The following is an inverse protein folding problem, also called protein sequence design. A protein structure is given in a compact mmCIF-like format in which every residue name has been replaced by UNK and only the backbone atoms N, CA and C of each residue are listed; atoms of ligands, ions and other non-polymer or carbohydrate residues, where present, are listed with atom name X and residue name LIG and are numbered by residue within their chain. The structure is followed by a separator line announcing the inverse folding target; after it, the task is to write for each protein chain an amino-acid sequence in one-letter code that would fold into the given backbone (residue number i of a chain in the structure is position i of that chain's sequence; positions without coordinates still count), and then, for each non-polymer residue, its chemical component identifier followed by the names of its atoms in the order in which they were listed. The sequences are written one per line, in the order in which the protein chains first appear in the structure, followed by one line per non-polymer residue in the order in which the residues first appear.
data_IF_500925590542
#
_entry.id   IF_500925590542
#
_cell.length_a   1.000
_cell.length_b   1.000
_cell.length_c   1.000
_cell.angle_alpha   90.00
_cell.angle_beta   90.00
_cell.angle_gamma   90.00
#
_symmetry.space_group_name_H-M   'P 1'
#
loop_
_entity.id
_entity.type
_entity.pdbx_description
1 polymer ?
#
# COMPACT_ATOMS: atom_id res chain seq x y z
N UNK A 1 -7.60 20.10 -56.81
CA UNK A 1 -6.98 20.74 -56.61
C UNK A 1 -7.41 21.87 -55.68
N UNK A 2 -6.98 22.41 -54.59
CA UNK A 2 -6.80 23.26 -53.23
C UNK A 2 -7.89 23.95 -53.32
N UNK A 3 -8.72 23.87 -52.22
CA UNK A 3 -8.77 25.02 -51.52
C UNK A 3 -8.67 24.83 -50.04
N UNK A 4 -7.80 25.80 -49.48
CA UNK A 4 -7.61 26.10 -47.99
C UNK A 4 -7.78 27.55 -47.41
N UNK A 5 -8.12 26.71 -45.88
CA UNK A 5 -8.46 27.84 -44.65
C UNK A 5 -9.26 28.94 -44.38
N UNK A 6 -9.95 29.71 -43.29
CA UNK A 6 -9.17 29.82 -41.85
C UNK A 6 -10.14 29.18 -40.81
N UNK A 7 -9.50 28.93 -39.63
CA UNK A 7 -10.36 28.93 -38.12
C UNK A 7 -10.96 30.52 -37.82
N UNK A 8 -11.53 30.56 -36.85
CA UNK A 8 -11.74 30.91 -36.05
C UNK A 8 -11.61 30.78 -34.42
N UNK A 9 -10.88 30.97 -33.79
CA UNK A 9 -11.29 30.76 -32.11
C UNK A 9 -12.09 31.81 -31.52
N UNK A 10 -12.51 31.38 -30.64
CA UNK A 10 -13.45 32.15 -29.56
C UNK A 10 -13.37 31.40 -28.21
N UNK A 11 -12.19 32.41 -27.68
CA UNK A 11 -12.06 32.18 -26.22
C UNK A 11 -13.11 33.33 -25.36
N UNK A 12 -13.92 32.65 -24.96
CA UNK A 12 -14.23 33.16 -23.75
C UNK A 12 -14.55 32.89 -22.38
N UNK A 13 -13.10 33.19 -21.36
CA UNK A 13 -12.59 32.72 -20.28
C UNK A 13 -13.98 32.41 -19.46
N UNK A 14 -14.16 31.23 -19.16
CA UNK A 14 -15.26 31.35 -18.04
C UNK A 14 -14.35 31.10 -16.47
N UNK A 15 -14.71 32.33 -15.70
CA UNK A 15 -13.92 31.85 -14.41
C UNK A 15 -14.19 30.36 -14.04
N UNK A 16 -13.08 30.11 -13.28
CA UNK A 16 -13.09 28.70 -12.71
C UNK A 16 -13.96 28.72 -11.89
N UNK A 17 -14.65 27.70 -12.14
CA UNK A 17 -16.13 26.93 -11.15
C UNK A 17 -14.91 26.35 -9.45
N UNK A 18 -15.11 27.04 -8.95
CA UNK A 18 -14.90 26.13 -7.77
C UNK A 18 -15.24 25.07 -7.54
N UNK A 19 -14.32 23.52 -7.60
CA UNK A 19 -14.63 22.58 -7.31
C UNK A 19 -15.36 22.66 -5.64
N UNK A 20 -16.59 22.68 -5.58
CA UNK A 20 -17.71 22.22 -4.19
C UNK A 20 -18.19 21.10 -4.64
N UNK A 21 -17.41 19.78 -4.91
CA UNK A 21 -17.83 18.98 -4.03
C UNK A 21 -16.68 18.61 -2.89
N UNK A 22 -16.96 19.33 -1.97
CA UNK A 22 -16.32 19.30 -0.67
C UNK A 22 -17.51 18.25 -0.11
N UNK A 23 -17.69 17.10 -0.58
CA UNK A 23 -18.54 15.86 0.23
C UNK A 23 -18.47 16.45 1.73
N UNK A 24 -19.43 16.68 2.16
CA UNK A 24 -19.61 17.18 3.30
C UNK A 24 -19.08 16.11 4.41
N UNK A 25 -18.37 16.72 5.16
CA UNK A 25 -16.51 16.22 6.04
C UNK A 25 -17.76 14.79 7.42
N UNK A 26 -19.07 14.69 7.42
CA UNK A 26 -19.36 13.98 8.32
C UNK A 26 -20.25 12.78 7.50
N UNK A 27 -20.53 12.69 6.59
CA UNK A 27 -21.80 11.66 5.71
C UNK A 27 -20.36 10.15 5.53
N UNK A 28 -19.12 10.16 5.62
CA UNK A 28 -18.39 8.48 5.50
C UNK A 28 -17.83 8.31 6.30
N UNK A 29 -18.39 8.70 7.63
CA UNK A 29 -17.07 7.87 8.93
C UNK A 29 -17.37 6.67 9.32
N UNK A 30 -18.69 6.07 8.49
CA UNK A 30 -18.76 4.92 8.79
C UNK A 30 -18.74 3.49 7.78
N UNK A 31 -17.51 3.37 7.54
CA UNK A 31 -16.85 2.25 6.39
C UNK A 31 -17.29 0.93 7.06
N UNK A 32 -17.29 -0.34 6.50
CA UNK A 32 -16.90 -1.95 6.68
C UNK A 32 -15.79 -1.89 7.98
N UNK A 33 -14.81 -1.28 7.24
CA UNK A 33 -13.44 -1.05 8.01
C UNK A 33 -13.46 -0.37 9.21
N UNK A 34 -14.08 0.61 9.27
CA UNK A 34 -14.35 1.32 10.58
C UNK A 34 -15.14 0.27 11.90
N UNK A 35 -16.24 -0.02 11.48
CA UNK A 35 -16.83 -1.03 11.64
C UNK A 35 -16.22 -2.13 12.37
N UNK A 36 -15.30 -2.95 11.40
CA UNK A 36 -14.39 -4.29 11.72
C UNK A 36 -13.26 -3.49 12.82
N UNK A 37 -13.05 -2.69 12.48
CA UNK A 37 -12.11 -1.75 13.89
C UNK A 37 -12.38 -2.06 15.16
N UNK A 38 -13.58 -1.36 14.97
CA UNK A 38 -14.46 -0.74 16.39
C UNK A 38 -13.93 -2.46 16.63
N UNK A 39 -15.60 -3.26 16.25
CA UNK A 39 -15.37 -4.69 16.55
C UNK A 39 -14.18 -5.50 17.14
N UNK A 40 -13.22 -5.32 16.67
CA UNK A 40 -11.79 -6.05 16.81
C UNK A 40 -11.21 -5.81 17.69
N UNK A 41 -11.41 -4.24 18.36
CA UNK A 41 -10.63 -3.60 19.39
C UNK A 41 -12.12 -3.98 20.86
N UNK A 42 -13.10 -3.90 20.47
CA UNK A 42 -14.15 -4.54 21.49
C UNK A 42 -14.69 -5.87 21.81
N UNK A 43 -15.63 -6.05 20.62
CA UNK A 43 -16.77 -7.25 21.17
C UNK A 43 -15.78 -8.69 20.82
N UNK A 44 -14.75 -8.21 19.65
CA UNK A 44 -14.17 -9.66 19.26
C UNK A 44 -12.55 -9.75 19.63
N UNK A 45 -12.24 -8.74 20.71
CA UNK A 45 -11.22 -8.79 21.18
C UNK A 45 -10.93 -9.82 22.58
N UNK A 46 -10.17 -10.59 22.52
CA UNK A 46 -9.67 -11.78 24.26
C UNK A 46 -9.97 -11.31 25.38
N UNK A 47 -9.42 -10.43 25.46
CA UNK A 47 -9.36 -9.68 26.54
C UNK A 47 -10.26 -9.02 27.36
N UNK A 48 -11.05 -8.26 26.06
CA UNK A 48 -12.91 -8.42 26.46
C UNK A 48 -13.79 -8.70 26.77
N UNK A 49 -13.65 -10.16 25.93
CA UNK A 49 -14.41 -11.30 25.88
C UNK A 49 -14.31 -12.00 27.39
N UNK A 50 -12.81 -11.91 28.42
CA UNK A 50 -12.47 -12.46 29.66
C UNK A 50 -13.33 -11.56 30.49
N UNK A 51 -13.32 -9.87 30.41
CA UNK A 51 -14.09 -9.73 31.12
C UNK A 51 -15.24 -9.88 31.27
N UNK A 52 -16.15 -10.55 30.41
CA UNK A 52 -17.78 -10.56 30.49
C UNK A 52 -17.52 -11.80 30.97
N UNK A 53 -16.81 -12.99 31.16
CA UNK A 53 -16.37 -14.24 32.17
C UNK A 53 -16.48 -13.92 33.32
N UNK A 54 -15.31 -12.77 33.58
CA UNK A 54 -15.32 -11.94 34.93
C UNK A 54 -16.42 -11.52 35.50
N UNK A 55 -17.33 -10.77 34.65
CA UNK A 55 -18.59 -10.44 35.33
C UNK A 55 -19.42 -11.10 35.93
N UNK A 56 -19.65 -12.63 34.76
CA UNK A 56 -20.69 -13.39 35.40
C UNK A 56 -20.07 -14.18 36.46
N UNK A 57 -18.90 -14.57 36.67
CA UNK A 57 -18.35 -14.50 38.19
C UNK A 57 -18.79 -14.44 39.23
N UNK A 58 -18.53 -12.70 38.93
CA UNK A 58 -19.01 -12.19 39.78
C UNK A 58 -19.73 -11.84 40.20
N UNK A 59 -21.07 -12.44 39.27
CA UNK A 59 -22.58 -12.68 40.20
C UNK A 59 -23.40 -14.15 40.42
N UNK A 60 -22.06 -14.63 40.66
CA UNK A 60 -21.92 -16.09 41.41
C UNK A 60 -23.19 -16.52 40.12
N UNK A 61 -22.78 -16.31 38.85
CA UNK A 61 -24.32 -16.82 38.07
C UNK A 61 -23.24 -18.51 38.08
N UNK A 62 -23.84 -19.92 37.91
CA UNK A 62 -23.49 -20.92 38.22
C UNK A 62 -23.39 -21.68 36.28
N UNK A 63 -21.90 -22.44 36.70
CA UNK A 63 -21.40 -23.10 35.73
C UNK A 63 -21.99 -23.84 35.05
N UNK A 64 -23.31 -24.06 34.71
CA UNK A 64 -24.42 -24.59 34.40
C UNK A 64 -24.86 -23.74 33.80
N UNK A 65 -25.39 -22.72 33.87
CA UNK A 65 -25.94 -21.71 32.81
C UNK A 65 -25.71 -21.38 31.78
N UNK A 66 -26.55 -21.42 30.69
CA UNK A 66 -26.33 -21.27 29.34
C UNK A 66 -25.34 -20.00 29.12
N UNK A 67 -25.45 -18.79 29.80
CA UNK A 67 -24.96 -17.44 29.87
C UNK A 67 -23.65 -17.51 30.23
N UNK A 68 -23.20 -18.29 31.08
CA UNK A 68 -21.96 -18.89 31.53
C UNK A 68 -21.00 -19.93 30.70
N UNK A 69 -22.04 -20.82 29.52
CA UNK A 69 -21.31 -21.96 28.86
C UNK A 69 -20.93 -21.26 27.59
N UNK A 70 -21.91 -19.68 26.86
CA UNK A 70 -21.93 -19.29 25.97
C UNK A 70 -20.61 -18.36 26.04
N UNK A 71 -20.51 -17.49 27.16
CA UNK A 71 -19.49 -16.29 27.32
C UNK A 71 -17.79 -16.82 27.22
N UNK A 72 -17.97 -18.26 28.14
CA UNK A 72 -16.75 -19.13 28.70
C UNK A 72 -16.38 -19.51 27.17
N UNK A 73 -17.52 -20.40 26.48
CA UNK A 73 -17.08 -20.88 24.87
C UNK A 73 -16.49 -19.80 24.05
N UNK A 74 -16.84 -18.80 23.86
CA UNK A 74 -17.08 -17.40 22.97
C UNK A 74 -15.35 -16.96 23.36
N UNK A 75 -14.96 -16.73 24.54
CA UNK A 75 -13.91 -16.08 24.94
C UNK A 75 -12.62 -17.27 24.94
N UNK A 76 -12.81 -18.50 25.56
CA UNK A 76 -12.01 -19.67 24.33
C UNK A 76 -11.53 -19.49 22.91
N UNK A 77 -12.45 -19.42 22.39
CA UNK A 77 -12.69 -19.31 20.62
C UNK A 77 -11.87 -18.43 20.33
N UNK A 78 -12.03 -17.18 21.15
CA UNK A 78 -11.08 -15.89 20.37
C UNK A 78 -9.48 -15.66 21.25
N UNK A 79 -9.72 -16.42 22.40
CA UNK A 79 -8.26 -16.77 22.81
C UNK A 79 -7.24 -17.97 21.84
N UNK A 80 -7.91 -18.64 21.45
CA UNK A 80 -6.98 -20.05 20.69
C UNK A 80 -7.08 -19.19 19.27
N UNK A 81 -7.94 -18.25 18.34
CA UNK A 81 -7.79 -17.59 17.09
C UNK A 81 -6.68 -16.73 17.48
N UNK A 82 -6.34 -16.22 18.43
CA UNK A 82 -5.43 -15.07 18.69
C UNK A 82 -4.21 -15.56 19.02
N UNK A 83 -4.24 -16.86 19.52
CA UNK A 83 -2.77 -17.58 20.09
C UNK A 83 -2.55 -18.23 18.41
N UNK A 84 -3.01 -18.62 17.81
CA UNK A 84 -3.17 -19.47 16.72
C UNK A 84 -2.63 -18.77 15.47
N UNK A 85 -3.18 -17.08 15.85
CA UNK A 85 -2.37 -15.97 14.77
C UNK A 85 -1.37 -16.03 14.80
N UNK A 86 -0.91 -15.39 16.46
CA UNK A 86 0.09 -15.21 16.77
C UNK A 86 1.48 -16.74 15.94
N UNK A 87 1.18 -17.65 16.10
CA UNK A 87 1.93 -18.54 15.74
C UNK A 87 2.08 -18.60 14.80
N UNK A 88 1.34 -18.18 13.70
CA UNK A 88 1.44 -18.71 12.38
C UNK A 88 2.24 -17.83 11.93
N UNK A 89 2.00 -16.35 12.82
CA UNK A 89 2.99 -14.93 12.37
C UNK A 89 4.90 -15.95 13.24
N UNK A 90 4.76 -15.94 13.43
CA UNK A 90 6.18 -16.56 13.86
C UNK A 90 6.07 -18.00 13.14
N UNK A 91 5.86 -18.78 12.76
CA UNK A 91 6.16 -20.04 11.81
C UNK A 91 6.19 -19.56 10.79
N UNK A 92 5.31 -18.60 10.02
CA UNK A 92 5.17 -17.77 8.66
C UNK A 92 6.71 -16.88 8.25
N UNK A 93 7.05 -16.35 9.06
CA UNK A 93 7.77 -15.10 9.12
C UNK A 93 9.50 -14.98 10.26
N UNK A 94 9.09 -16.29 10.89
CA UNK A 94 10.13 -16.16 11.99
C UNK A 94 9.96 -15.13 13.08
N UNK A 95 10.60 -14.92 13.63
CA UNK A 95 11.04 -13.81 15.06
C UNK A 95 11.43 -12.42 14.40
N UNK A 96 10.63 -11.41 15.14
CA UNK A 96 10.94 -10.40 14.69
C UNK A 96 12.33 -10.05 15.13
N UNK A 97 13.03 -9.01 13.92
CA UNK A 97 14.22 -8.62 14.03
C UNK A 97 14.11 -6.96 15.04
N UNK A 98 15.53 -6.86 15.80
CA UNK A 98 15.72 -5.82 16.16
C UNK A 98 15.64 -4.55 15.90
N UNK A 99 14.96 -3.38 15.23
CA UNK A 99 15.18 -2.08 14.86
C UNK A 99 15.56 -0.92 15.69
N UNK A 100 16.17 -0.18 15.58
CA UNK A 100 16.65 0.69 15.72
C UNK A 100 17.07 1.88 15.35
N UNK A 101 16.20 3.18 15.16
CA UNK A 101 16.29 3.99 14.01
C UNK A 101 17.49 5.23 13.90
N UNK A 102 17.81 4.48 14.90
CA UNK A 102 19.58 5.97 15.00
C UNK A 102 20.44 4.75 14.03
N UNK A 103 20.28 3.50 13.72
CA UNK A 103 20.95 2.75 13.32
C UNK A 103 20.83 2.19 11.69
N UNK A 104 19.74 2.61 11.32
CA UNK A 104 18.94 2.33 10.27
C UNK A 104 19.01 3.14 9.06
N UNK A 105 19.37 3.33 7.60
CA UNK A 105 19.02 3.81 6.82
C UNK A 105 17.95 3.60 6.28
N UNK A 106 16.81 4.38 5.86
CA UNK A 106 15.61 3.81 5.11
C UNK A 106 15.95 4.57 3.77
N UNK A 107 15.83 3.98 2.69
CA UNK A 107 15.83 3.97 1.27
C UNK A 107 14.75 4.18 1.02
N UNK A 108 13.34 5.27 0.65
CA UNK A 108 12.40 4.89 -0.22
C UNK A 108 12.78 5.60 -1.82
N UNK A 109 11.57 4.35 -2.59
CA UNK A 109 11.38 5.10 -4.12
C UNK A 109 10.60 5.76 -4.04
N UNK A 110 10.27 6.60 -5.11
CA UNK A 110 8.90 7.66 -5.18
C UNK A 110 8.31 8.11 -4.00
N UNK A 111 9.30 8.94 -3.39
CA UNK A 111 9.21 9.20 -1.99
C UNK A 111 9.00 10.76 -1.90
N UNK A 112 8.58 11.37 -3.60
CA UNK A 112 8.65 12.88 -3.67
C UNK A 112 7.06 13.34 -3.67
N UNK A 113 5.95 12.36 -3.44
CA UNK A 113 4.62 12.62 -3.31
C UNK A 113 3.97 11.22 -2.76
N UNK A 114 2.21 11.58 -2.35
CA UNK A 114 1.71 10.09 -1.79
C UNK A 114 2.04 10.03 -0.70
N UNK A 115 1.66 8.23 -0.54
CA UNK A 115 2.71 7.45 0.16
C UNK A 115 3.79 7.74 0.66
N UNK A 116 5.00 7.49 -0.41
CA UNK A 116 6.36 7.47 -0.34
C UNK A 116 6.71 8.82 0.38
N UNK A 117 6.23 9.83 0.28
CA UNK A 117 6.55 11.72 0.96
C UNK A 117 5.94 11.41 2.50
N UNK A 118 4.70 10.96 2.74
CA UNK A 118 4.39 10.33 4.07
C UNK A 118 5.14 9.73 4.98
N UNK A 119 5.40 8.21 4.64
CA UNK A 119 6.75 7.48 5.11
C UNK A 119 8.22 8.56 5.38
N UNK A 120 8.82 9.23 4.52
CA UNK A 120 10.09 10.02 4.49
C UNK A 120 10.01 10.59 5.49
N UNK A 121 8.71 11.72 5.75
CA UNK A 121 8.91 12.89 6.66
C UNK A 121 8.36 12.15 8.01
N UNK A 122 7.81 10.75 7.71
CA UNK A 122 7.53 9.99 9.58
C UNK A 122 8.45 9.25 9.93
N UNK A 123 9.90 8.83 8.91
CA UNK A 123 11.03 8.92 9.50
C UNK A 123 12.25 9.94 9.82
N UNK A 124 11.97 10.54 9.26
CA UNK A 124 12.71 11.77 9.35
C UNK A 124 12.30 12.67 10.96
N UNK A 125 11.08 12.64 11.10
CA UNK A 125 11.10 13.10 12.08
C UNK A 125 11.17 12.18 13.39
N UNK A 126 11.61 10.92 12.96
CA UNK A 126 12.24 9.85 13.97
C UNK A 126 13.40 9.93 14.19
N UNK A 127 14.20 10.37 13.45
CA UNK A 127 15.63 10.38 13.72
C UNK A 127 16.50 9.35 12.92
N UNK A 128 15.90 8.84 11.63
CA UNK A 128 16.43 8.11 11.27
C UNK A 128 17.35 8.93 9.75
N UNK A 129 17.92 8.30 9.34
CA UNK A 129 18.81 8.50 8.25
C UNK A 129 17.91 7.91 7.06
N UNK A 130 17.50 9.05 6.41
CA UNK A 130 16.43 8.94 4.98
C UNK A 130 17.03 9.22 3.72
N UNK A 131 17.22 8.38 3.06
CA UNK A 131 17.42 8.58 1.46
C UNK A 131 16.06 8.28 0.18
N UNK A 132 15.88 9.26 -0.08
CA UNK A 132 14.94 9.50 -1.00
C UNK A 132 14.94 9.17 -2.50
N UNK A 133 14.62 8.59 -3.58
CA UNK A 133 14.59 8.38 -4.75
C UNK A 133 13.52 8.58 -5.38
N UNK A 134 13.27 9.91 -6.14
CA UNK A 134 12.35 9.93 -7.29
C UNK A 134 12.92 10.71 -8.82
N UNK A 135 11.84 10.59 -9.68
CA UNK A 135 12.40 10.94 -10.87
C UNK A 135 11.66 12.89 -11.08
N UNK A 136 10.94 12.60 -9.94
CA UNK A 136 10.80 14.44 -9.64
C UNK A 136 12.10 15.21 -9.37
N UNK A 137 12.37 15.60 -10.08
CA UNK A 137 13.12 17.19 -9.21
C UNK A 137 12.56 18.07 -8.24
N UNK A 138 13.45 17.78 -7.04
CA UNK A 138 12.92 18.54 -6.11
C UNK A 138 14.06 19.58 -5.58
N UNK A 139 14.20 20.96 -5.62
CA UNK A 139 15.25 22.22 -5.30
C UNK A 139 15.82 21.66 -4.05
N UNK A 140 17.33 21.86 -3.81
CA UNK A 140 17.95 21.30 -2.46
C UNK A 140 17.61 22.08 -1.53
N UNK A 141 17.10 23.90 -1.50
CA UNK A 141 16.29 25.00 -0.55
C UNK A 141 15.26 24.24 -0.66
N UNK A 142 13.98 23.73 -1.25
CA UNK A 142 12.80 23.51 -0.82
C UNK A 142 12.81 21.77 -0.08
N UNK A 143 13.92 21.26 0.00
CA UNK A 143 13.91 19.99 0.47
C UNK A 143 13.67 19.63 2.27
N UNK A 144 14.13 20.72 3.02
CA UNK A 144 13.65 20.65 4.67
C UNK A 144 12.39 21.45 4.62
N UNK A 145 11.48 22.07 3.94
CA UNK A 145 10.31 22.16 3.88
C UNK A 145 9.51 20.98 3.34
N UNK A 146 9.65 20.16 2.31
CA UNK A 146 8.79 19.07 1.93
C UNK A 146 9.16 17.78 2.78
N UNK A 147 10.37 17.98 3.36
CA UNK A 147 10.45 16.62 4.36
C UNK A 147 11.22 16.66 5.76
N UNK A 148 11.14 18.30 6.36
CA UNK A 148 11.55 18.28 7.40
C UNK A 148 13.49 17.88 7.19
N UNK A 149 13.99 18.44 7.93
CA UNK A 149 15.81 18.33 8.09
C UNK A 149 16.15 17.17 7.94
N UNK A 150 17.50 16.70 7.26
CA UNK A 150 18.47 16.05 6.93
C UNK A 150 17.95 14.73 6.07
N UNK A 151 17.19 15.36 4.94
CA UNK A 151 16.80 14.14 3.83
C UNK A 151 17.95 14.31 3.07
N UNK A 152 18.14 12.65 2.39
CA UNK A 152 19.01 12.96 1.25
C UNK A 152 18.61 12.45 0.11
N UNK A 153 17.89 13.64 -1.17
CA UNK A 153 17.23 13.52 -1.94
C UNK A 153 18.29 13.09 -3.12
N UNK A 154 17.79 12.09 -3.99
CA UNK A 154 18.61 11.80 -5.10
C UNK A 154 17.37 11.56 -6.33
N UNK A 155 17.70 13.14 -7.68
CA UNK A 155 16.77 12.26 -8.67
C UNK A 155 17.23 11.08 -9.23
N UNK A 156 16.41 10.12 -9.61
CA UNK A 156 16.85 8.78 -10.13
C UNK A 156 15.45 8.26 -10.71
N UNK A 157 15.67 7.91 -12.10
CA UNK A 157 14.61 6.95 -12.64
C UNK A 157 15.08 5.73 -12.17
N UNK A 158 14.35 4.84 -10.93
CA UNK A 158 14.32 3.67 -10.60
C UNK A 158 14.33 2.69 -11.96
N UNK A 159 13.47 2.53 -13.08
CA UNK A 159 13.77 2.41 -13.84
C UNK A 159 14.96 1.55 -14.55
N UNK A 160 15.78 2.08 -14.68
CA UNK A 160 17.14 2.26 -14.92
C UNK A 160 18.27 1.94 -13.86
N UNK A 161 18.90 0.80 -14.02
CA UNK A 161 19.46 0.12 -13.06
C UNK A 161 21.01 0.69 -13.19
N UNK A 162 21.24 1.70 -13.91
CA UNK A 162 23.02 2.63 -13.98
C UNK A 162 22.66 3.32 -13.24
N UNK A 163 20.99 3.89 -13.15
CA UNK A 163 20.95 5.22 -12.11
C UNK A 163 20.92 5.12 -10.51
N UNK A 164 20.31 3.63 -10.32
CA UNK A 164 20.10 2.85 -8.92
C UNK A 164 21.64 2.42 -8.51
N UNK A 165 22.56 1.99 -9.07
CA UNK A 165 23.69 1.68 -8.99
C UNK A 165 24.83 3.49 -8.50
N UNK A 166 24.65 4.08 -9.42
CA UNK A 166 25.19 5.31 -9.30
C UNK A 166 24.50 6.15 -7.53
N UNK A 167 23.05 5.90 -7.30
CA UNK A 167 22.45 6.04 -6.09
C UNK A 167 22.90 5.93 -5.14
N UNK A 168 23.20 4.56 -5.26
CA UNK A 168 24.01 3.27 -4.15
C UNK A 168 25.25 4.11 -3.38
N UNK A 169 26.22 3.94 -4.75
CA UNK A 169 27.20 4.57 -4.36
C UNK A 169 27.41 5.85 -3.49
N UNK A 170 25.98 6.70 -3.79
CA UNK A 170 25.84 8.02 -3.31
C UNK A 170 25.67 8.08 -1.74
N UNK A 171 24.56 7.10 -1.78
CA UNK A 171 24.16 6.69 -0.35
C UNK A 171 24.93 6.14 0.49
N UNK A 172 25.82 5.07 0.10
CA UNK A 172 26.62 4.33 0.82
C UNK A 172 28.00 5.35 1.38
N UNK A 173 27.95 6.23 0.46
CA UNK A 173 29.20 7.87 1.45
C UNK A 173 28.16 8.53 2.59
N UNK A 174 27.33 8.63 2.03
CA UNK A 174 26.76 9.82 2.85
C UNK A 174 26.25 9.13 4.41
N UNK A 175 25.37 8.28 4.36
CA UNK A 175 24.34 7.68 5.04
C UNK A 175 24.36 6.50 5.38
N UNK A 176 25.08 5.12 4.72
CA UNK A 176 25.38 3.55 4.59
C UNK A 176 24.99 3.28 4.12
N UNK A 177 24.98 1.89 4.20
CA UNK A 177 23.76 0.55 3.91
C UNK A 177 22.61 1.15 4.36
N UNK A 178 21.90 1.09 3.09
CA UNK A 178 20.41 1.18 3.46
C UNK A 178 19.92 -0.38 4.31
N UNK A 179 19.34 -0.40 5.15
CA UNK A 179 18.74 -1.59 6.07
C UNK A 179 16.97 -1.59 5.89
N UNK A 180 16.44 -0.16 5.58
CA UNK A 180 15.10 -0.67 5.46
C UNK A 180 14.72 0.23 3.73
N UNK A 181 14.74 -0.98 3.04
CA UNK A 181 14.49 -0.37 1.29
C UNK A 181 12.73 -0.64 1.52
N UNK A 182 12.19 0.45 0.99
CA UNK A 182 10.53 0.74 0.59
C UNK A 182 10.46 1.11 -1.02
N UNK A 183 10.01 0.05 -1.81
CA UNK A 183 9.60 0.16 -2.84
C UNK A 183 8.22 0.91 -2.90
N UNK A 184 8.08 2.46 -3.05
CA UNK A 184 6.51 2.67 -3.37
C UNK A 184 6.68 3.47 -4.86
N UNK A 185 7.92 3.16 -5.60
CA UNK A 185 7.70 3.95 -7.25
C UNK A 185 6.51 3.28 -7.81
N UNK A 186 5.91 4.10 -8.64
CA UNK A 186 4.77 4.05 -9.99
C UNK A 186 4.49 4.84 -11.05
N UNK A 187 4.94 4.09 -12.19
CA UNK A 187 4.17 4.81 -13.17
C UNK A 187 2.84 5.20 -13.21
N UNK A 188 2.52 6.53 -13.51
CA UNK A 188 1.44 7.02 -13.88
C UNK A 188 0.35 5.87 -14.85
N UNK A 189 -1.23 5.79 -13.81
CA UNK A 189 -1.92 5.38 -14.42
C UNK A 189 -2.44 5.18 -16.16
N UNK A 190 -2.22 4.63 -16.76
CA UNK A 190 -2.83 4.78 -18.26
C UNK A 190 -4.75 4.87 -18.54
N UNK A 191 -5.34 3.94 -17.75
CA UNK A 191 -6.62 3.68 -17.51
C UNK A 191 -7.77 3.90 -18.81
N UNK A 192 -6.66 2.72 -19.78
CA UNK A 192 -7.15 2.96 -21.46
C UNK A 192 -7.68 1.49 -21.34
N UNK A 193 -8.56 0.94 -22.26
CA UNK A 193 -9.26 0.05 -22.85
C UNK A 193 -8.12 -1.01 -23.37
N UNK A 194 -8.14 -2.51 -23.40
CA UNK A 194 -7.02 -3.37 -23.93
C UNK A 194 -6.39 -2.91 -25.40
N UNK A 195 -7.83 -2.42 -26.24
CA UNK A 195 -7.25 -2.30 -26.63
C UNK A 195 -6.61 -1.11 -27.59
N UNK A 196 -6.40 -0.40 -26.64
CA UNK A 196 -6.28 1.07 -26.55
C UNK A 196 -5.01 1.55 -26.09
N UNK A 197 -4.48 0.81 -24.93
CA UNK A 197 -3.08 0.86 -24.50
C UNK A 197 -1.92 1.08 -25.72
N UNK A 198 -1.46 1.93 -25.74
CA UNK A 198 -0.10 1.87 -26.43
C UNK A 198 0.89 0.87 -26.10
N UNK A 199 2.06 -0.14 -26.86
CA UNK A 199 2.96 -0.53 -26.09
C UNK A 199 3.81 -0.20 -25.89
N UNK A 200 4.34 1.20 -25.99
CA UNK A 200 5.50 2.01 -24.98
C UNK A 200 4.73 2.14 -23.64
N UNK A 201 3.35 2.80 -23.89
CA UNK A 201 2.73 2.92 -22.18
C UNK A 201 2.51 1.54 -21.21
N UNK A 202 2.48 0.94 -22.00
CA UNK A 202 2.32 -0.94 -21.58
C UNK A 202 4.07 -1.10 -20.84
N UNK A 203 4.98 -1.19 -21.93
CA UNK A 203 6.22 -1.26 -21.52
C UNK A 203 6.68 -0.15 -20.11
N UNK A 204 6.58 1.10 -20.57
CA UNK A 204 6.96 2.03 -19.32
C UNK A 204 6.29 1.53 -18.02
N UNK A 205 5.13 0.87 -18.05
CA UNK A 205 4.41 0.64 -17.02
C UNK A 205 4.57 -0.70 -15.99
N UNK A 206 5.46 -1.30 -16.97
CA UNK A 206 5.97 -2.55 -16.36
C UNK A 206 7.39 -2.30 -15.99
N UNK A 207 8.07 -1.25 -16.61
CA UNK A 207 9.74 -0.87 -16.15
C UNK A 207 9.57 -0.34 -15.12
N UNK A 208 8.67 0.35 -14.94
CA UNK A 208 8.54 1.40 -13.54
C UNK A 208 8.08 0.75 -12.56
N UNK A 209 6.82 -0.17 -12.92
CA UNK A 209 6.37 -0.95 -11.31
C UNK A 209 6.94 -2.34 -10.88
N UNK A 210 7.57 -2.90 -11.97
CA UNK A 210 7.88 -4.58 -12.05
C UNK A 210 9.35 -4.35 -11.84
N UNK A 211 10.18 -3.93 -13.03
CA UNK A 211 11.62 -4.01 -13.17
C UNK A 211 12.04 -3.15 -12.11
N UNK A 212 11.59 -1.76 -12.08
CA UNK A 212 12.54 -1.27 -11.03
C UNK A 212 12.81 -1.71 -9.91
N UNK A 213 11.60 -2.70 -9.28
CA UNK A 213 11.72 -3.19 -8.42
C UNK A 213 12.44 -4.46 -8.22
N UNK A 214 12.23 -5.17 -8.82
CA UNK A 214 13.56 -6.28 -9.28
C UNK A 214 15.03 -5.61 -9.06
N UNK A 215 15.52 -4.07 -9.95
CA UNK A 215 16.88 -3.73 -10.15
C UNK A 215 17.21 -3.48 -8.38
N UNK A 216 15.97 -2.78 -7.89
CA UNK A 216 15.99 -2.38 -6.35
C UNK A 216 16.92 -2.82 -5.41
N UNK A 217 15.87 -4.20 -5.48
CA UNK A 217 16.19 -5.45 -4.82
C UNK A 217 17.92 -6.14 -4.85
N UNK A 218 18.13 -6.37 -6.36
CA UNK A 218 19.44 -6.52 -6.18
C UNK A 218 20.26 -6.05 -6.31
N UNK A 219 20.38 -4.33 -6.17
CA UNK A 219 21.24 -3.90 -5.71
C UNK A 219 21.37 -3.14 -4.63
N UNK A 220 20.20 -2.80 -3.92
CA UNK A 220 20.57 -2.97 -2.55
C UNK A 220 20.82 -4.06 -1.20
N UNK A 221 20.01 -5.58 -1.75
CA UNK A 221 19.94 -6.29 -1.10
C UNK A 221 21.24 -7.07 -0.82
N UNK A 222 22.32 -7.55 -1.41
CA UNK A 222 23.85 -7.99 -1.18
C UNK A 222 24.48 -6.88 0.34
N UNK A 223 24.27 -5.91 0.37
CA UNK A 223 24.36 -4.66 1.55
C UNK A 223 23.82 -5.04 2.70
N UNK A 224 22.51 -5.53 2.39
CA UNK A 224 21.33 -5.38 3.52
C UNK A 224 21.83 -7.49 4.21
N UNK A 225 22.17 -8.05 3.19
CA UNK A 225 23.09 -9.38 3.85
C UNK A 225 23.90 -9.21 4.62
N UNK A 226 24.68 -8.25 4.02
CA UNK A 226 25.93 -8.27 4.67
C UNK A 226 26.00 -7.31 5.94
N UNK A 227 25.18 -6.57 6.03
CA UNK A 227 24.83 -5.90 7.77
C UNK A 227 24.35 -6.64 8.81
N UNK A 228 25.42 -6.14 9.88
CA UNK A 228 24.83 -7.06 11.10
C UNK A 228 23.69 -6.83 11.64
N UNK A 229 22.84 -5.88 11.19
CA UNK A 229 21.53 -5.43 11.61
C UNK A 229 20.55 -6.12 10.46
N UNK A 230 20.73 -6.72 10.03
CA UNK A 230 19.96 -7.25 8.40
C UNK A 230 19.53 -6.31 8.22
N UNK A 231 18.21 -6.26 7.45
CA UNK A 231 17.23 -5.19 6.81
C UNK A 231 15.29 -5.87 6.54
N UNK A 232 14.82 -4.59 6.11
CA UNK A 232 13.50 -4.67 5.83
C UNK A 232 13.33 -4.33 4.45
N UNK A 233 13.31 -5.37 3.53
CA UNK A 233 12.52 -5.08 1.82
C UNK A 233 10.96 -5.08 2.07
N UNK A 234 10.10 -3.63 1.77
CA UNK A 234 9.14 -3.67 1.72
C UNK A 234 8.76 -3.40 0.19
N UNK A 235 7.85 -3.58 -0.06
CA UNK A 235 6.86 -3.51 -1.43
C UNK A 235 5.44 -3.06 -1.38
N UNK A 236 5.22 -1.89 -1.95
CA UNK A 236 4.06 -1.55 -2.21
C UNK A 236 3.21 -1.90 -3.58
N UNK A 237 2.10 -3.01 -3.34
CA UNK A 237 1.26 -3.83 -4.39
C UNK A 237 -0.23 -3.01 -4.51
N UNK A 238 -0.78 -3.90 -4.83
CA UNK A 238 -1.96 -3.38 -5.06
C UNK A 238 -3.07 -4.72 -5.37
N UNK A 239 -4.25 -4.95 -4.53
CA UNK A 239 -5.21 -6.04 -4.66
C UNK A 239 -5.50 -5.99 -6.44
N UNK A 240 -5.22 -4.87 -6.90
CA UNK A 240 -5.59 -5.14 -8.57
C UNK A 240 -4.75 -5.65 -9.46
N UNK A 241 -3.93 -6.41 -8.90
CA UNK A 241 -2.83 -7.58 -9.28
C UNK A 241 -3.48 -8.63 -9.53
N UNK A 242 -4.77 -8.90 -8.40
CA UNK A 242 -5.84 -10.49 -8.23
C UNK A 242 -6.99 -10.16 -8.93
N UNK A 243 -7.34 -8.63 -9.00
CA UNK A 243 -8.75 -8.68 -8.68
C UNK A 243 -8.75 -7.85 -11.24
N UNK A 244 -7.55 -7.45 -11.53
CA UNK A 244 -7.96 -7.50 -12.65
C UNK A 244 -8.58 -6.42 -13.50
N UNK A 245 -8.92 -5.30 -12.95
CA UNK A 245 -10.14 -4.23 -13.18
C UNK A 245 -9.93 -4.11 -14.64
N UNK A 246 -11.12 -3.98 -15.29
CA UNK A 246 -11.24 -3.63 -17.06
C UNK A 246 -10.50 -1.90 -16.99
N UNK A 247 -9.83 -1.63 -18.00
CA UNK A 247 -9.35 -0.53 -18.56
C UNK A 247 -7.57 -0.15 -17.69
N UNK A 248 -6.96 -1.37 -17.13
CA UNK A 248 -5.92 -1.13 -15.57
C UNK A 248 -4.88 -2.65 -15.95
N UNK A 249 -4.91 -2.91 -17.29
CA UNK A 249 -4.12 -4.19 -17.93
C UNK A 249 -2.53 -4.03 -17.58
N UNK A 250 -2.08 -3.16 -18.00
CA UNK A 250 -1.01 -2.79 -17.16
C UNK A 250 -0.78 -2.63 -16.18
N UNK A 251 -1.47 -1.81 -15.31
CA UNK A 251 -1.14 -1.89 -13.94
C UNK A 251 -1.15 -3.17 -13.08
N UNK A 252 -2.28 -3.70 -13.79
CA UNK A 252 -2.45 -4.89 -12.92
C UNK A 252 -1.50 -5.65 -13.41
N UNK A 253 -0.83 -6.43 -14.53
CA UNK A 253 0.29 -7.13 -14.70
C UNK A 253 1.31 -6.83 -14.25
N UNK A 254 1.57 -5.38 -13.75
CA UNK A 254 2.85 -4.95 -12.99
C UNK A 254 2.71 -4.95 -11.91
N UNK A 255 1.13 -4.78 -11.06
CA UNK A 255 1.36 -5.62 -9.55
C UNK A 255 1.10 -6.53 -9.11
N UNK A 256 0.13 -7.86 -10.27
CA UNK A 256 0.70 -8.96 -10.09
C UNK A 256 2.11 -9.30 -10.04
N UNK A 257 2.58 -9.51 -11.04
CA UNK A 257 4.26 -9.57 -10.91
C UNK A 257 5.48 -9.15 -10.10
N UNK A 258 4.82 -7.99 -9.15
CA UNK A 258 5.29 -7.18 -8.41
C UNK A 258 4.68 -8.28 -7.19
N UNK A 259 3.86 -8.42 -6.68
CA UNK A 259 3.73 -9.27 -5.63
C UNK A 259 4.05 -10.66 -5.82
N UNK A 260 4.11 -11.28 -7.25
CA UNK A 260 5.07 -12.80 -7.27
C UNK A 260 6.19 -12.69 -7.07
N UNK A 261 7.04 -11.34 -7.30
CA UNK A 261 8.73 -11.47 -7.04
C UNK A 261 8.50 -11.06 -5.77
N UNK A 262 7.59 -10.50 -5.13
CA UNK A 262 8.04 -10.36 -3.65
C UNK A 262 7.58 -11.46 -2.84
N UNK A 263 6.96 -11.91 -3.12
CA UNK A 263 6.40 -13.91 -2.48
C UNK A 263 7.36 -14.46 -2.88
N UNK A 264 8.55 -14.40 -4.20
CA UNK A 264 9.96 -15.60 -4.37
C UNK A 264 10.72 -14.77 -3.29
N UNK A 265 11.21 -13.55 -3.41
CA UNK A 265 12.28 -13.16 -2.14
C UNK A 265 12.07 -13.25 -0.81
N UNK A 266 10.60 -13.46 -1.02
CA UNK A 266 10.23 -14.19 0.55
C UNK A 266 10.70 -15.17 1.11
N UNK A 267 10.14 -16.13 0.15
CA UNK A 267 10.48 -17.83 0.08
C UNK A 267 12.00 -17.65 0.26
N UNK A 268 13.02 -17.41 -0.54
CA UNK A 268 14.45 -17.63 -0.63
C UNK A 268 14.73 -17.17 0.59
N UNK A 269 14.78 -16.15 1.63
CA UNK A 269 14.90 -15.39 2.57
C UNK A 269 14.49 -15.88 3.96
N UNK A 270 13.73 -16.67 3.80
CA UNK A 270 12.83 -17.29 5.01
C UNK A 270 13.45 -17.59 5.87
N UNK A 271 14.58 -18.60 5.84
CA UNK A 271 15.78 -19.23 6.43
C UNK A 271 16.39 -17.81 7.22
N UNK A 272 16.30 -16.67 6.76
CA UNK A 272 17.37 -15.78 7.23
C UNK A 272 16.44 -14.96 8.35
N UNK A 273 16.92 -15.25 9.75
CA UNK A 273 16.43 -14.40 10.77
C UNK A 273 16.25 -12.65 10.84
N UNK A 274 17.42 -12.01 10.50
CA UNK A 274 17.71 -10.71 10.11
C UNK A 274 17.15 -10.37 8.83
N UNK A 275 16.62 -10.91 8.08
CA UNK A 275 15.89 -10.66 6.59
C UNK A 275 14.71 -10.36 7.11
N UNK A 276 13.69 -9.06 6.58
CA UNK A 276 12.28 -9.43 6.56
C UNK A 276 11.67 -9.25 5.47
N UNK A 277 10.90 -9.71 4.69
CA UNK A 277 9.78 -8.91 3.71
C UNK A 277 8.66 -8.32 4.18
N UNK A 278 8.42 -7.38 3.80
CA UNK A 278 6.98 -6.98 3.89
C UNK A 278 6.15 -6.76 2.96
N UNK A 279 5.42 -7.29 2.45
CA UNK A 279 4.31 -6.73 1.00
C UNK A 279 3.26 -5.68 1.87
N UNK A 280 2.88 -4.94 0.84
CA UNK A 280 1.72 -4.08 1.53
C UNK A 280 0.83 -4.12 0.15
N UNK A 281 -0.30 -4.74 -0.17
CA UNK A 281 -1.26 -4.94 -0.88
C UNK A 281 -2.62 -4.04 -0.78
N UNK A 282 -2.82 -2.77 -1.29
CA UNK A 282 -4.24 -1.60 -0.91
C UNK A 282 -4.87 -2.00 -2.27
N UNK A 283 -5.66 -1.65 -1.45
CA UNK A 283 -7.01 -0.96 -2.27
C UNK A 283 -6.79 0.53 -2.81
N UNK A 284 -7.73 1.09 -3.15
CA UNK A 284 -7.74 2.58 -3.80
C UNK A 284 -7.43 3.32 -2.72
N UNK A 285 -6.12 4.22 -2.81
CA UNK A 285 -5.66 5.43 -2.12
C UNK A 285 -5.89 6.78 -2.25
N UNK A 286 -6.38 8.13 -1.37
CA UNK A 286 -6.41 9.16 -1.61
C UNK A 286 -5.29 9.69 -2.21
N UNK A 287 -4.56 9.63 -3.51
CA UNK A 287 -3.25 9.75 -3.77
C UNK A 287 -3.75 10.38 -5.54
N UNK A 288 -2.14 11.76 -5.42
CA UNK A 288 -2.08 11.66 -7.43
C UNK A 288 -1.85 10.82 -8.04
N UNK A 289 -1.88 9.32 -7.64
CA UNK A 289 -2.08 8.27 -9.04
C UNK A 289 -3.76 8.04 -9.45
N UNK A 290 -4.64 7.96 -8.44
CA UNK A 290 -5.51 7.26 -8.50
C UNK A 290 -6.69 8.82 -8.47
N UNK A 291 -6.30 10.12 -8.10
CA UNK A 291 -7.47 11.21 -7.86
C UNK A 291 -8.37 11.80 -9.16
N UNK A 292 -7.92 11.04 -9.88
CA UNK A 292 -9.50 11.10 -10.92
C UNK A 292 -10.10 10.29 -11.23
N UNK A 293 -10.03 8.91 -10.26
CA UNK A 293 -10.84 7.43 -9.99
C UNK A 293 -12.17 7.42 -9.30
N UNK A 294 -13.05 7.54 -9.65
CA UNK A 294 -14.33 7.48 -8.27
C UNK A 294 -14.66 5.87 -7.89
N UNK A 295 -14.52 6.04 -6.51
CA UNK A 295 -14.68 4.78 -6.01
C UNK A 295 -16.47 4.76 -5.91
N UNK A 296 -16.61 2.95 -6.70
CA UNK A 296 -18.05 3.03 -6.93
C UNK A 296 -18.77 2.55 -5.31
N UNK A 297 -18.28 2.48 -4.56
CA UNK A 297 -18.74 1.97 -3.42
C UNK A 297 -18.47 2.04 -2.54
N UNK A 298 -18.62 3.41 -1.39
CA UNK A 298 -17.38 4.13 -0.40
C UNK A 298 -17.78 2.93 1.22
N UNK A 299 -18.65 2.34 1.05
CA UNK A 299 -18.49 1.19 2.35
C UNK A 299 -17.86 0.70 2.37
N UNK A 300 -17.93 -0.29 1.18
CA UNK A 300 -17.59 -1.53 1.11
C UNK A 300 -16.19 -1.96 0.45
N UNK A 301 -15.88 -0.42 -0.52
CA UNK A 301 -14.10 -0.31 -1.10
C UNK A 301 -14.16 0.92 -0.56
N UNK A 302 -13.81 1.34 0.61
CA UNK A 302 -13.37 2.84 0.99
C UNK A 302 -12.26 3.61 0.43
N UNK A 303 -11.78 4.16 0.20
CA UNK A 303 -10.93 4.94 -0.56
C UNK A 303 -9.83 5.06 1.31
N UNK A 304 -8.87 4.49 0.94
CA UNK A 304 -7.95 5.19 2.29
C UNK A 304 -7.03 6.45 1.89
N UNK A 305 -7.36 6.93 3.34
CA UNK A 305 -5.85 7.87 3.30
C UNK A 305 -4.43 7.68 3.42
N UNK A 306 -3.60 8.02 2.86
CA UNK A 306 -2.03 7.49 2.60
C UNK A 306 -1.47 7.53 4.27
N UNK A 307 -1.91 8.35 4.85
CA UNK A 307 -1.41 8.34 6.28
C UNK A 307 -2.11 7.12 6.91
N UNK A 308 -2.52 6.37 6.95
CA UNK A 308 -2.80 5.01 7.81
C UNK A 308 -2.36 4.14 7.22
N UNK A 309 -2.41 3.99 5.94
CA UNK A 309 -1.45 2.87 4.88
C UNK A 309 0.13 3.39 5.85
N UNK A 310 0.89 4.62 5.61
CA UNK A 310 1.94 4.86 5.84
C UNK A 310 1.99 3.91 7.86
N UNK A 311 0.87 4.70 8.39
CA UNK A 311 0.89 4.63 9.89
C UNK A 311 0.97 2.83 10.23
N UNK A 312 0.44 2.15 9.42
CA UNK A 312 0.07 0.54 9.71
C UNK A 312 1.71 0.34 9.26
N UNK A 313 2.16 0.65 8.09
CA UNK A 313 3.79 0.15 7.44
C UNK A 313 4.98 0.48 8.31
N UNK A 314 4.73 1.60 8.70
CA UNK A 314 6.05 1.80 9.46
C UNK A 314 5.90 1.26 11.09
N UNK A 315 4.55 0.75 11.79
CA UNK A 315 4.13 -0.03 12.99
C UNK A 315 4.38 -1.71 12.78
N UNK A 316 4.26 -1.84 11.59
CA UNK A 316 5.30 -3.17 11.34
C UNK A 316 6.47 -3.36 10.71
N UNK A 317 7.21 -2.39 10.15
CA UNK A 317 8.93 -1.93 9.88
C UNK A 317 9.39 -1.97 11.58
N UNK A 318 8.73 -0.90 12.42
CA UNK A 318 9.56 -1.05 13.49
C UNK A 318 9.63 -2.02 14.56
N UNK A 319 8.03 -2.96 14.55
CA UNK A 319 8.16 -3.85 15.05
C UNK A 319 9.01 -5.10 14.62
N UNK A 320 9.69 -4.92 13.89
CA UNK A 320 10.42 -5.73 13.12
C UNK A 320 10.32 -7.11 12.37
N UNK A 321 8.63 -6.95 12.12
CA UNK A 321 8.20 -8.17 11.69
C UNK A 321 8.16 -8.11 9.72
N UNK A 322 7.94 -9.43 9.41
CA UNK A 322 7.56 -9.35 7.97
C UNK A 322 6.62 -10.17 8.06
N UNK A 323 5.65 -10.27 6.82
CA UNK A 323 4.36 -10.19 6.69
C UNK A 323 3.70 -10.04 5.36
N UNK A 324 2.62 -9.62 5.23
CA UNK A 324 1.64 -8.88 4.37
C UNK A 324 0.57 -7.80 5.19
N UNK A 325 0.67 -6.80 4.60
CA UNK A 325 -0.55 -6.00 4.68
C UNK A 325 -1.46 -6.00 3.85
N UNK A 326 -3.02 -5.71 4.34
CA UNK A 326 -4.15 -5.45 2.94
C UNK A 326 -4.68 -4.90 4.02
N UNK A 327 -5.13 -3.35 2.90
CA UNK A 327 -5.85 -2.82 3.09
C UNK A 327 -6.80 -2.34 2.31
N UNK A 328 -8.01 -2.02 2.22
CA UNK A 328 -8.73 -2.15 3.12
C UNK A 328 -9.20 -3.62 3.98
N UNK A 329 -10.28 -4.07 4.71
CA UNK A 329 -10.45 -5.27 5.07
C UNK A 329 -10.74 -5.97 3.94
N UNK A 330 -11.50 -5.38 2.70
CA UNK A 330 -12.29 -6.46 1.71
C UNK A 330 -10.93 -7.05 0.82
N UNK A 331 -9.83 -6.01 1.09
CA UNK A 331 -8.68 -6.55 0.30
C UNK A 331 -7.91 -8.01 1.19
N UNK A 332 -8.10 -8.17 2.66
CA UNK A 332 -8.19 -9.47 2.72
C UNK A 332 -8.89 -10.58 2.78
N UNK A 333 -9.84 -10.89 1.87
CA UNK A 333 -10.95 -10.83 0.91
C UNK A 333 -10.48 -11.51 -0.03
N UNK A 334 -9.60 -10.61 -0.93
CA UNK A 334 -9.37 -11.03 -2.42
C UNK A 334 -8.81 -11.95 -3.17
N UNK A 335 -7.86 -12.95 -2.25
CA UNK A 335 -7.48 -13.96 -2.42
C UNK A 335 -8.32 -15.28 -2.34
N UNK A 336 -9.72 -15.24 -1.80
CA UNK A 336 -10.66 -15.78 -1.45
C UNK A 336 -11.70 -15.32 -2.70
N UNK A 337 -12.04 -14.66 -3.38
CA UNK A 337 -12.56 -13.93 -4.51
C UNK A 337 -11.95 -15.29 -5.47
N UNK A 338 -11.05 -15.51 -5.69
CA UNK A 338 -10.62 -16.23 -6.86
C UNK A 338 -10.60 -17.55 -6.80
N UNK A 339 -11.14 -18.33 -5.60
CA UNK A 339 -11.90 -19.48 -5.11
C UNK A 339 -13.41 -19.74 -5.48
N UNK A 340 -13.94 -18.31 -5.54
CA UNK A 340 -15.42 -18.62 -5.88
C UNK A 340 -15.82 -19.34 -7.46
N UNK A 341 -17.35 -19.83 -7.66
CA UNK A 341 -17.93 -20.19 -8.93
C UNK A 341 -17.18 -18.90 -9.55
N UNK A 342 -17.19 -19.00 -10.81
CA UNK A 342 -17.16 -17.61 -11.61
C UNK A 342 -18.89 -17.03 -12.17
N UNK A 343 -19.61 -17.46 -11.76
CA UNK A 343 -20.61 -16.96 -11.09
C UNK A 343 -20.88 -15.61 -10.56
N UNK A 344 -20.55 -16.03 -9.79
CA UNK A 344 -20.02 -15.86 -8.07
C UNK A 344 -19.33 -14.51 -8.05
N UNK A 345 -18.17 -14.64 -8.93
CA UNK A 345 -17.23 -13.86 -9.04
C UNK A 345 -18.03 -12.47 -10.26
N UNK A 346 -18.61 -13.16 -11.65
CA UNK A 346 -19.10 -12.31 -12.02
C UNK A 346 -20.04 -11.22 -11.73
N UNK A 347 -21.09 -11.34 -10.60
CA UNK A 347 -21.86 -10.56 -9.61
C UNK A 347 -21.25 -10.17 -8.83
N UNK A 348 -20.41 -10.54 -8.44
CA UNK A 348 -19.23 -9.56 -7.48
C UNK A 348 -18.58 -8.51 -8.14
N UNK A 349 -18.13 -8.63 -9.22
CA UNK A 349 -17.73 -7.90 -10.13
C UNK A 349 -18.74 -6.64 -10.37
N UNK A 350 -20.00 -7.31 -10.83
CA UNK A 350 -20.80 -6.70 -11.18
C UNK A 350 -21.13 -5.70 -10.41
N UNK A 351 -21.71 -5.92 -9.13
CA UNK A 351 -21.99 -5.28 -8.20
C UNK A 351 -21.15 -4.55 -7.42
N UNK A 352 -19.95 -4.88 -7.69
CA UNK A 352 -18.92 -3.75 -6.87
C UNK A 352 -18.20 -2.67 -7.92
N UNK A 353 -18.74 -2.32 -8.99
CA UNK A 353 -18.83 -1.51 -10.29
C UNK A 353 -16.74 -1.57 -10.70
N UNK A 354 -16.39 -2.54 -9.90
CA UNK A 354 -14.79 -2.09 -10.42
C UNK A 354 -13.85 -2.50 -12.27
N UNK A 355 -15.06 -2.92 -13.17
CA UNK A 355 -14.87 -2.65 -13.97
C UNK A 355 -15.08 -1.17 -15.04
N UNK A 356 -16.09 -0.58 -14.67
CA UNK A 356 -16.75 0.51 -15.23
C UNK A 356 -16.27 1.98 -14.21
N UNK A 357 -15.48 1.11 -13.37
CA UNK A 357 -14.85 2.68 -12.61
C UNK A 357 -13.79 3.81 -13.54
N UNK A 358 -12.79 3.05 -14.56
CA UNK A 358 -11.56 3.31 -14.81
C UNK A 358 -12.04 4.66 -16.11
N UNK A 359 -13.61 3.64 -16.62
CA UNK A 359 -13.59 3.98 -17.90
C UNK A 359 -14.71 4.84 -17.44
N UNK A 360 -16.39 5.09 -16.73
CA UNK A 360 -16.69 6.15 -16.68
C UNK A 360 -15.82 7.23 -16.01
N UNK A 361 -15.03 7.23 -15.37
CA UNK A 361 -13.98 8.49 -15.09
C UNK A 361 -13.58 8.85 -15.83
N UNK A 362 -12.62 8.42 -17.20
CA UNK A 362 -12.50 9.29 -18.04
C UNK A 362 -13.38 9.94 -19.16
N UNK A 363 -14.50 8.94 -19.31
CA UNK A 363 -15.52 9.76 -20.03
C UNK A 363 -15.93 11.01 -19.49
N UNK A 364 -16.13 11.50 -18.07
CA UNK A 364 -16.04 12.49 -17.12
C UNK A 364 -15.30 13.57 -17.30
N UNK A 365 -14.07 13.05 -17.09
CA UNK A 365 -12.79 14.35 -17.28
C UNK A 365 -12.55 14.21 -18.79
N UNK A 366 -13.04 13.44 -19.90
CA UNK A 366 -12.52 14.16 -21.07
C UNK A 366 -14.31 14.95 -21.46
N UNK A 367 -14.92 15.38 -20.80
CA UNK A 367 -16.16 16.23 -21.12
C UNK A 367 -16.04 17.69 -20.49
N UNK A 368 -14.74 17.96 -20.11
CA UNK A 368 -14.01 19.18 -19.41
C UNK A 368 -13.50 19.85 -20.13
N UNK A 369 -12.99 19.67 -21.30
CA UNK A 369 -11.90 20.29 -21.71
C UNK A 369 -12.62 21.43 -23.28
#
# INVERSE_FOLDING_TARGET
MSSSTPQFLKTTAKPPHPTSDLANPRTNLVTIDTLISILSKSLLHPFIAWILVLCLRAQVTPSTDPAWILTVSYATVLTVLSIARIINQRVAHGAPRTVNFVNEVVLITGGASGLGLLIAQMYIMRGASVAVLDIKDIPENSRDEVFGEGVFYITCDVAERSALEVAKGKILQELGTPTIVINCAAARINGLSFLDVPADAFEKTIRTNLLAAFHLYQVFLPGIIAAENGGTLVTVSSVLGQLSAAGLSDYAASKAGLSALHRTIEAEFRGNPLIKTLLVEVGQMSTPLFDWVRAPNHFFAPVLEPVEVAREMVAAIDSGRGGVIRLPFYATLVNWYAVLPATVQRVARYLSGIDDAVTQSRQTSGKTD
#
